data_IF_708182701456
#
_entry.id   IF_708182701456
#
_cell.length_a   1.000
_cell.length_b   1.000
_cell.length_c   1.000
_cell.angle_alpha   90.00
_cell.angle_beta   90.00
_cell.angle_gamma   90.00
#
_symmetry.space_group_name_H-M   'P 1'
#
loop_
_entity.id
_entity.type
_entity.pdbx_description
1 polymer ?
#
# COMPACT_ATOMS: atom_id res chain seq x y z
N UNK A 1 0.26 -3.29 18.48
CA UNK A 1 0.27 -1.76 18.78
C UNK A 1 -0.44 -1.37 18.23
N UNK A 2 -1.44 0.03 19.22
CA UNK A 2 -2.41 0.76 18.74
C UNK A 2 -2.10 2.35 17.84
N UNK A 3 -0.61 2.48 18.61
CA UNK A 3 0.20 3.97 18.15
C UNK A 3 0.79 3.49 16.65
N UNK A 4 0.77 2.86 16.33
CA UNK A 4 1.76 2.31 14.65
C UNK A 4 0.34 2.55 14.05
N UNK A 5 -0.88 2.00 14.34
CA UNK A 5 -2.14 2.63 13.54
C UNK A 5 -2.37 3.90 13.68
N UNK A 6 -2.18 4.88 14.43
CA UNK A 6 -2.44 5.86 14.64
C UNK A 6 -1.45 6.61 13.76
N UNK A 7 0.09 6.48 13.61
CA UNK A 7 1.16 7.24 12.86
C UNK A 7 0.58 6.78 11.67
N UNK A 8 0.31 5.08 10.73
CA UNK A 8 -0.50 5.05 10.05
C UNK A 8 -1.73 5.70 9.11
N UNK A 9 -2.40 6.23 9.91
CA UNK A 9 -3.80 6.66 9.30
C UNK A 9 -3.17 8.44 9.32
N UNK A 10 -2.45 8.71 10.07
CA UNK A 10 -2.04 9.87 9.85
C UNK A 10 -1.43 10.58 8.75
N UNK A 11 -0.10 9.94 8.36
CA UNK A 11 0.85 10.02 7.36
C UNK A 11 0.38 9.62 5.90
N UNK A 12 0.06 8.39 6.16
CA UNK A 12 0.03 7.36 4.67
C UNK A 12 -1.43 7.39 4.42
N UNK A 13 -2.61 7.33 4.85
CA UNK A 13 -4.28 7.65 4.41
C UNK A 13 -3.78 9.01 3.43
N UNK A 14 -3.52 9.65 3.77
CA UNK A 14 -3.67 11.14 2.84
C UNK A 14 -3.34 10.94 1.85
N UNK A 15 -1.79 9.81 1.85
CA UNK A 15 -0.75 9.89 0.92
C UNK A 15 -1.68 8.81 -0.45
N UNK A 16 -2.24 7.69 0.15
CA UNK A 16 -2.86 6.47 -0.59
C UNK A 16 -3.98 7.55 -1.02
N UNK A 17 -5.17 8.10 -0.40
CA UNK A 17 -5.76 8.81 -0.98
C UNK A 17 -5.72 10.12 -2.40
N UNK A 18 -4.54 10.48 -2.00
CA UNK A 18 -4.29 11.20 -3.25
C UNK A 18 -3.64 10.67 -4.23
N UNK A 19 -3.49 9.68 -3.82
CA UNK A 19 -2.48 9.21 -5.79
C UNK A 19 -3.37 8.00 -5.93
N UNK A 20 -4.14 7.29 -5.41
CA UNK A 20 -5.45 5.99 -5.63
C UNK A 20 -6.07 7.12 -6.45
N UNK A 21 -6.84 6.84 -7.74
CA UNK A 21 -7.80 7.54 -8.93
C UNK A 21 -8.92 6.84 -9.08
N UNK A 22 -9.07 5.00 -8.59
CA UNK A 22 -9.87 4.78 -8.78
C UNK A 22 -11.07 4.09 -7.59
N UNK A 23 -11.96 3.77 -7.91
CA UNK A 23 -12.86 3.47 -6.52
C UNK A 23 -12.36 2.27 -5.40
N UNK A 24 -12.27 2.13 -4.14
CA UNK A 24 -11.61 1.16 -3.45
C UNK A 24 -12.80 0.62 -2.45
N UNK A 25 -12.71 -0.44 -2.53
CA UNK A 25 -13.63 -0.77 -1.25
C UNK A 25 -12.51 -0.38 0.22
N UNK A 26 -13.23 -0.62 1.48
CA UNK A 26 -12.81 -0.29 2.70
C UNK A 26 -11.45 -1.34 2.75
N UNK A 27 -11.31 -2.61 3.06
CA UNK A 27 -10.55 -3.25 2.84
C UNK A 27 -9.48 -3.07 1.55
N UNK A 28 -9.35 -2.63 0.68
CA UNK A 28 -8.57 -2.57 -0.63
C UNK A 28 -7.77 -1.66 0.14
N UNK A 29 -8.53 -0.32 0.26
CA UNK A 29 -8.07 1.16 1.10
C UNK A 29 -7.02 0.80 2.35
N UNK A 30 -7.04 -0.14 3.43
CA UNK A 30 -6.30 -0.24 4.54
C UNK A 30 -5.63 -1.13 4.37
N UNK A 31 -5.26 -1.89 2.99
CA UNK A 31 -4.50 -3.02 2.30
C UNK A 31 -3.11 -2.03 1.73
N UNK A 32 -3.45 -1.04 1.20
CA UNK A 32 -2.74 -0.13 0.66
C UNK A 32 -2.15 0.72 1.76
N UNK A 33 -2.48 0.95 2.41
CA UNK A 33 -1.84 1.28 3.78
C UNK A 33 -1.18 1.22 4.75
N UNK A 34 -1.50 -0.12 4.69
CA UNK A 34 -0.09 -1.59 5.35
C UNK A 34 1.04 -1.36 4.56
N UNK A 35 0.74 -1.14 2.85
CA UNK A 35 1.50 -1.92 2.74
C UNK A 35 2.70 -0.09 1.91
N UNK A 36 2.05 1.02 2.25
CA UNK A 36 2.84 2.18 2.03
C UNK A 36 3.63 2.60 3.12
N UNK A 37 3.11 2.29 3.83
CA UNK A 37 3.87 2.06 5.58
C UNK A 37 5.23 1.06 5.75
N UNK A 38 5.29 0.18 4.31
CA UNK A 38 5.98 -1.06 4.94
C UNK A 38 7.04 -0.45 4.12
N UNK A 39 6.57 0.38 3.03
CA UNK A 39 7.73 0.46 1.93
C UNK A 39 8.19 2.16 1.81
N UNK A 40 7.21 2.71 2.31
CA UNK A 40 6.98 3.90 2.35
C UNK A 40 6.37 4.99 1.27
N UNK A 41 5.84 6.15 1.65
CA UNK A 41 4.79 6.48 0.77
C UNK A 41 5.23 7.09 -0.64
N UNK A 42 7.08 7.62 -0.69
CA UNK A 42 7.82 7.95 -1.68
C UNK A 42 7.64 6.73 -2.92
N UNK A 43 8.12 5.52 -2.29
CA UNK A 43 8.15 3.96 -2.90
C UNK A 43 6.45 3.76 -3.30
N UNK A 44 5.56 4.01 -2.55
CA UNK A 44 4.46 3.66 -2.85
C UNK A 44 3.98 4.07 -4.24
N UNK A 45 3.90 5.50 -4.14
CA UNK A 45 3.73 6.58 -5.51
C UNK A 45 4.50 6.04 -6.54
N UNK A 46 5.84 5.17 -6.46
CA UNK A 46 6.23 5.17 -8.11
C UNK A 46 6.35 4.00 -8.03
N UNK A 47 5.61 2.60 -7.36
CA UNK A 47 5.10 1.65 -7.53
C UNK A 47 4.09 1.38 -8.64
N UNK A 48 4.63 -0.17 -8.96
CA UNK A 48 4.17 -1.00 -10.87
C UNK A 48 2.52 -1.08 -10.19
N UNK A 49 2.48 -1.09 -8.45
CA UNK A 49 1.23 -1.55 -7.82
C UNK A 49 -0.06 -0.69 -8.02
N UNK A 50 0.76 0.83 -7.96
CA UNK A 50 -0.48 1.50 -7.55
C UNK A 50 -0.57 2.57 -9.28
N UNK A 51 0.28 2.12 -10.28
CA UNK A 51 0.36 2.20 -11.68
C UNK A 51 -0.88 1.27 -12.52
N UNK A 52 -0.47 0.05 -11.66
CA UNK A 52 -2.05 -1.16 -12.15
C UNK A 52 -3.00 -0.83 -11.54
N UNK A 53 -3.41 -0.39 -10.38
CA UNK A 53 -4.08 -0.03 -9.45
C UNK A 53 -5.08 1.21 -10.45
N UNK A 54 -4.55 2.02 -10.79
CA UNK A 54 -5.39 3.19 -10.95
C UNK A 54 -5.38 3.04 -13.07
N UNK A 55 -4.90 2.29 -12.98
CA UNK A 55 -5.74 1.88 -14.75
C UNK A 55 -6.30 1.12 -14.71
N UNK A 56 -7.06 0.80 -13.26
CA UNK A 56 -8.22 -0.17 -12.71
C UNK A 56 -8.05 -1.72 -12.89
N UNK A 57 -6.58 -2.09 -13.11
CA UNK A 57 -6.01 -3.66 -13.17
C UNK A 57 -5.86 -3.88 -11.91
N UNK A 58 -6.94 -4.39 -11.22
CA UNK A 58 -6.92 -4.47 -9.53
C UNK A 58 -6.37 -5.71 -9.09
N UNK A 59 -6.58 -6.98 -10.23
CA UNK A 59 -5.50 -8.25 -10.00
C UNK A 59 -4.57 -8.33 -10.09
N UNK A 60 -3.82 -7.34 -11.12
CA UNK A 60 -2.63 -7.51 -11.06
C UNK A 60 -1.84 -6.53 -10.35
N UNK A 61 -2.59 -5.43 -9.74
CA UNK A 61 -2.83 -4.63 -8.51
C UNK A 61 -2.23 -5.70 -6.78
N UNK A 62 -3.07 -6.51 -6.91
CA UNK A 62 -2.74 -7.30 -5.84
C UNK A 62 -1.83 -8.21 -6.14
N UNK A 63 -1.31 -8.74 -7.26
CA UNK A 63 -0.25 -9.76 -7.51
C UNK A 63 1.33 -9.12 -6.84
N UNK A 64 0.98 -7.63 -7.33
CA UNK A 64 2.47 -6.92 -6.46
C UNK A 64 2.10 -6.90 -5.20
N UNK A 65 1.36 -7.08 -4.42
CA UNK A 65 1.63 -7.20 -3.23
C UNK A 65 2.15 -8.28 -2.65
N UNK A 66 2.43 -9.25 -3.43
CA UNK A 66 3.18 -10.54 -3.27
C UNK A 66 4.79 -10.25 -3.04
N UNK A 67 4.60 -9.35 -4.46
CA UNK A 67 6.76 -8.97 -4.65
C UNK A 67 6.90 -7.91 -3.43
N UNK A 68 6.08 -7.54 -2.47
CA UNK A 68 6.19 -6.68 -1.41
C UNK A 68 6.50 -7.22 -0.06
N UNK A 69 6.05 -8.74 0.40
CA UNK A 69 6.72 -9.45 1.05
C UNK A 69 8.08 -9.64 1.72
N UNK A 70 8.69 -9.83 0.22
CA UNK A 70 10.35 -9.92 -0.26
C UNK A 70 10.98 -8.50 -0.41
N UNK A 71 10.33 -7.60 -0.36
CA UNK A 71 11.18 -6.34 -0.69
C UNK A 71 11.61 -5.68 0.72
N UNK A 72 11.51 -6.12 1.94
CA UNK A 72 12.08 -5.76 3.13
C UNK A 72 13.04 -6.30 3.99
N UNK A 73 13.85 -6.59 2.63
CA UNK A 73 15.11 -7.36 2.73
C UNK A 73 15.31 -8.26 4.36
N UNK A 74 14.60 -8.70 5.28
CA UNK A 74 14.60 -9.22 6.17
C UNK A 74 13.13 -10.61 5.88
N UNK A 75 12.92 -11.63 6.01
CA UNK A 75 11.64 -12.22 6.29
C UNK A 75 11.44 -11.78 7.67
N UNK A 76 10.35 -11.55 8.00
CA UNK A 76 9.96 -11.35 9.27
C UNK A 76 9.12 -12.81 9.78
N UNK A 77 9.94 -13.65 10.37
CA UNK A 77 9.78 -15.15 10.72
C UNK A 77 8.78 -14.85 11.59
N UNK A 78 7.95 -14.37 12.15
CA UNK A 78 7.06 -14.24 13.57
C UNK A 78 5.39 -14.41 13.50
#
# INVERSE_FOLDING_TARGET
>A
DAMLRARLAKEFEPAVRRYVRVPLKQHQFDALVSLSFNIGAGAFHRSTLLRKLNAGDVAGAAQQFHVWKWAGGRVQSG
#
